data_IF_795042928101
#
_entry.id   IF_795042928101
#
_cell.length_a   1.000
_cell.length_b   1.000
_cell.length_c   1.000
_cell.angle_alpha   90.00
_cell.angle_beta   90.00
_cell.angle_gamma   90.00
#
_symmetry.space_group_name_H-M   'P 1'
#
loop_
_entity.id
_entity.type
_entity.pdbx_description
1 polymer ?
#
# COMPACT_ATOMS: atom_id res chain seq x y z
N UNK A 1 17.36 19.01 16.76
CA UNK A 1 17.12 18.90 17.93
C UNK A 1 15.82 19.35 18.69
N UNK A 2 15.03 20.62 18.27
CA UNK A 2 14.48 21.45 18.69
C UNK A 2 13.21 21.08 18.18
N UNK A 3 13.00 20.81 17.25
CA UNK A 3 11.66 20.52 16.45
C UNK A 3 10.94 19.19 16.65
N UNK A 4 11.70 18.79 17.45
CA UNK A 4 11.01 17.27 18.17
C UNK A 4 9.97 17.49 19.35
N UNK A 5 11.00 18.17 19.93
CA UNK A 5 10.00 18.72 21.64
C UNK A 5 9.00 19.40 21.31
N UNK A 6 9.38 20.39 20.26
CA UNK A 6 8.16 21.42 20.11
C UNK A 6 6.81 20.65 19.53
N UNK A 7 7.11 19.33 18.62
CA UNK A 7 6.02 18.99 18.16
C UNK A 7 5.79 17.79 19.11
N UNK A 8 6.27 17.29 20.32
CA UNK A 8 5.26 16.62 21.30
C UNK A 8 4.59 17.81 22.13
N UNK A 9 5.39 18.95 22.22
CA UNK A 9 4.41 19.81 23.15
C UNK A 9 3.20 20.33 22.37
N UNK A 10 2.98 20.40 21.32
CA UNK A 10 1.79 20.63 20.42
C UNK A 10 0.53 19.51 20.45
N UNK A 11 1.21 18.59 20.27
CA UNK A 11 0.72 16.90 20.19
C UNK A 11 -0.27 16.73 21.68
N UNK A 12 0.47 16.86 22.81
CA UNK A 12 0.03 16.91 23.98
C UNK A 12 -1.01 17.89 24.53
N UNK A 13 -1.42 18.86 23.48
CA UNK A 13 -2.14 19.95 23.78
C UNK A 13 -3.31 19.11 22.88
N UNK A 14 -3.19 19.16 21.80
CA UNK A 14 -4.67 18.30 21.12
C UNK A 14 -5.24 17.22 21.56
N UNK A 15 -4.24 16.33 22.25
CA UNK A 15 -5.30 15.47 22.80
C UNK A 15 -6.23 15.78 24.24
N UNK A 16 -6.63 16.92 24.98
CA UNK A 16 -7.10 17.06 25.67
C UNK A 16 -8.47 17.53 25.42
N UNK A 17 -8.82 17.51 24.11
CA UNK A 17 -10.24 17.62 24.13
C UNK A 17 -10.97 16.55 23.97
N UNK A 18 -12.03 16.26 25.30
CA UNK A 18 -12.73 15.09 25.41
C UNK A 18 -13.55 14.87 23.47
N UNK A 19 -13.67 13.95 23.31
CA UNK A 19 -14.14 13.19 22.43
C UNK A 19 -15.28 13.21 23.10
N UNK A 20 -16.20 13.89 23.54
CA UNK A 20 -17.52 13.68 23.39
C UNK A 20 -18.52 12.92 22.14
N UNK A 21 -18.00 12.08 21.26
CA UNK A 21 -18.20 11.41 20.31
C UNK A 21 -18.52 10.49 21.38
N UNK A 22 -19.94 10.08 21.36
CA UNK A 22 -20.63 8.88 22.19
C UNK A 22 -20.18 7.96 20.37
N UNK A 23 -19.78 7.01 20.79
CA UNK A 23 -20.16 5.58 19.88
C UNK A 23 -20.97 5.69 18.32
N UNK A 24 -20.94 6.52 17.38
CA UNK A 24 -21.82 6.33 16.05
C UNK A 24 -21.64 5.16 15.81
N UNK A 25 -22.90 4.38 15.86
CA UNK A 25 -22.62 3.03 15.57
C UNK A 25 -22.36 2.88 14.09
N UNK A 26 -21.39 2.06 13.61
CA UNK A 26 -20.72 2.11 12.29
C UNK A 26 -21.81 1.36 11.33
N UNK A 27 -21.88 2.59 10.18
CA UNK A 27 -22.82 2.68 9.15
C UNK A 27 -22.71 1.36 8.40
N UNK A 28 -23.81 0.57 8.83
CA UNK A 28 -23.66 -0.24 7.96
C UNK A 28 -23.86 -0.77 6.48
N UNK A 29 -25.00 0.08 6.11
CA UNK A 29 -24.80 0.49 4.74
C UNK A 29 -23.49 1.08 3.79
N UNK A 30 -22.94 1.57 4.77
CA UNK A 30 -21.42 2.14 3.56
C UNK A 30 -20.64 1.28 3.61
N UNK A 31 -20.59 0.22 4.56
CA UNK A 31 -19.88 -1.32 4.88
C UNK A 31 -20.09 -2.29 3.82
N UNK A 32 -21.51 -2.46 3.50
CA UNK A 32 -22.10 -2.93 2.43
C UNK A 32 -21.70 -2.85 1.13
N UNK A 33 -22.38 -0.93 0.59
CA UNK A 33 -21.57 -0.91 -0.39
C UNK A 33 -20.39 -0.76 -0.71
N UNK A 34 -19.21 -0.67 -0.28
CA UNK A 34 -17.56 -0.53 0.22
C UNK A 34 -17.56 -2.34 -0.32
N UNK A 35 -17.97 -3.02 -0.07
CA UNK A 35 -18.13 -4.60 -0.24
C UNK A 35 -18.99 -4.54 -1.55
N UNK A 36 -19.52 -4.79 -1.60
CA UNK A 36 -19.86 -4.42 -3.64
C UNK A 36 -18.92 -3.56 -4.56
N UNK A 37 -18.46 -2.58 -3.84
CA UNK A 37 -17.67 -1.82 -5.35
C UNK A 37 -16.14 -2.88 -5.46
N UNK A 38 -15.54 -3.23 -4.39
CA UNK A 38 -14.82 -4.23 -3.93
C UNK A 38 -14.84 -5.47 -4.44
N UNK A 39 -16.04 -5.98 -4.42
CA UNK A 39 -16.99 -7.47 -5.00
C UNK A 39 -16.60 -7.06 -6.97
N UNK A 40 -17.23 -6.23 -6.99
CA UNK A 40 -16.99 -5.53 -8.64
C UNK A 40 -16.06 -4.99 -8.96
N UNK A 41 -14.97 -4.86 -8.24
CA UNK A 41 -13.60 -4.06 -8.88
C UNK A 41 -12.94 -6.09 -9.20
N UNK A 42 -12.99 -6.31 -7.83
CA UNK A 42 -12.19 -7.99 -8.39
C UNK A 42 -12.45 -8.42 -9.12
N UNK A 43 -14.23 -8.56 -9.15
CA UNK A 43 -14.74 -9.36 -10.44
C UNK A 43 -14.46 -8.90 -11.65
N UNK A 44 -14.70 -7.68 -12.23
CA UNK A 44 -14.25 -6.82 -13.38
C UNK A 44 -12.78 -6.95 -13.67
N UNK A 45 -11.82 -7.11 -12.88
CA UNK A 45 -10.40 -7.61 -12.63
C UNK A 45 -9.77 -8.80 -13.43
N UNK A 46 -10.65 -9.82 -12.77
CA UNK A 46 -10.22 -11.05 -13.11
C UNK A 46 -11.11 -11.64 -14.69
N UNK A 47 -12.58 -10.93 -15.09
CA UNK A 47 -12.85 -11.12 -15.54
C UNK A 47 -12.08 -10.53 -17.33
N UNK A 48 -11.43 -9.27 -16.97
CA UNK A 48 -10.71 -9.02 -17.40
C UNK A 48 -9.23 -9.61 -17.94
N UNK A 49 -8.92 -10.15 -17.14
CA UNK A 49 -7.62 -11.30 -17.43
C UNK A 49 -7.54 -12.06 -17.38
N UNK A 50 -9.30 -13.20 -17.89
CA UNK A 50 -9.24 -13.92 -18.45
C UNK A 50 -9.48 -13.78 -19.65
N UNK A 51 -10.31 -12.68 -20.20
CA UNK A 51 -10.75 -12.16 -21.72
C UNK A 51 -9.45 -12.07 -22.08
N UNK A 52 -8.12 -10.89 -21.81
CA UNK A 52 -7.22 -10.57 -22.61
C UNK A 52 -5.49 -11.81 -22.31
N UNK A 53 -6.21 -12.95 -21.78
CA UNK A 53 -5.16 -14.15 -21.51
C UNK A 53 -3.84 -13.25 -20.92
N UNK A 54 -4.23 -12.38 -19.80
CA UNK A 54 -3.13 -11.82 -19.30
C UNK A 54 -3.22 -11.68 -17.35
N UNK A 55 -2.39 -11.38 -16.93
CA UNK A 55 -1.90 -11.29 -15.29
C UNK A 55 -3.50 -10.73 -14.84
N UNK A 56 -3.62 -11.22 -13.39
CA UNK A 56 -4.72 -10.36 -13.04
C UNK A 56 -4.32 -9.20 -12.47
N UNK A 57 -3.32 -8.70 -12.37
CA UNK A 57 -2.30 -7.17 -11.86
C UNK A 57 -2.47 -6.39 -13.67
N UNK A 58 -2.90 -6.88 -14.75
CA UNK A 58 -3.42 -6.15 -15.84
C UNK A 58 -4.46 -5.78 -16.16
N UNK A 59 -4.97 -7.17 -15.24
CA UNK A 59 -6.92 -6.86 -14.93
C UNK A 59 -6.96 -5.78 -14.04
N UNK A 60 -6.25 -5.80 -12.82
CA UNK A 60 -6.40 -4.43 -11.82
C UNK A 60 -6.31 -3.01 -12.33
N UNK A 61 -5.20 -3.00 -13.57
CA UNK A 61 -4.85 -1.66 -13.80
C UNK A 61 -6.08 -0.97 -14.93
N UNK A 62 -5.99 -1.62 -15.30
CA UNK A 62 -7.51 -1.28 -16.25
C UNK A 62 -8.80 -0.99 -15.69
N UNK A 63 -9.03 -2.24 -14.42
CA UNK A 63 -10.60 -2.23 -14.05
C UNK A 63 -10.29 -0.91 -12.66
N UNK A 64 -9.52 -0.13 -11.82
CA UNK A 64 -9.56 0.55 -11.31
C UNK A 64 -9.94 1.92 -11.73
N UNK A 65 -9.10 2.34 -12.73
CA UNK A 65 -9.91 3.57 -13.23
C UNK A 65 -11.29 3.13 -14.11
N UNK A 66 -11.79 2.34 -14.65
CA UNK A 66 -12.81 2.18 -14.91
C UNK A 66 -14.20 2.12 -13.85
N UNK A 67 -13.44 1.36 -12.97
CA UNK A 67 -14.70 1.43 -11.40
C UNK A 67 -14.62 2.96 -10.79
N UNK A 68 -13.84 3.96 -10.71
CA UNK A 68 -13.65 4.95 -10.65
C UNK A 68 -14.65 5.95 -11.29
N UNK A 69 -14.24 5.55 -12.38
CA UNK A 69 -15.07 6.29 -13.46
C UNK A 69 -16.48 6.32 -13.67
N UNK A 70 -16.97 4.34 -13.82
CA UNK A 70 -18.35 4.46 -12.89
C UNK A 70 -18.66 5.04 -11.76
N UNK A 71 -18.21 4.93 -10.93
CA UNK A 71 -18.50 5.53 -9.24
C UNK A 71 -18.58 6.43 -9.34
N UNK A 72 -18.15 7.68 -10.01
CA UNK A 72 -17.73 9.06 -10.39
C UNK A 72 -19.30 9.82 -11.17
N UNK A 73 -19.40 8.78 -11.78
CA UNK A 73 -20.65 8.84 -12.98
C UNK A 73 -21.74 8.70 -11.95
N UNK A 74 -21.73 7.56 -10.93
CA UNK A 74 -22.92 7.51 -10.10
C UNK A 74 -23.55 8.36 -9.27
N UNK A 75 -22.11 8.83 -8.42
CA UNK A 75 -22.54 10.32 -8.01
C UNK A 75 -23.26 11.83 -8.36
N UNK A 76 -22.83 11.11 -9.57
CA UNK A 76 -23.47 12.54 -10.60
C UNK A 76 -25.20 12.34 -10.49
N UNK A 77 -25.33 10.82 -10.81
CA UNK A 77 -26.71 11.37 -10.65
C UNK A 77 -28.18 11.50 -10.06
N UNK A 78 -27.39 12.32 -9.13
CA UNK A 78 -28.30 12.83 -7.80
C UNK A 78 -28.31 14.43 -8.81
N UNK A 79 -27.72 14.75 -9.43
CA UNK A 79 -27.75 16.23 -10.51
C UNK A 79 -28.47 16.24 -11.35
N UNK A 80 -29.23 17.36 -11.87
CA UNK A 80 -30.17 17.33 -12.72
C UNK A 80 -29.87 17.09 -14.24
N UNK A 81 -29.80 16.18 -15.14
CA UNK A 81 -29.79 15.59 -16.25
C UNK A 81 -29.07 16.46 -17.10
N UNK A 82 -29.73 17.58 -17.87
CA UNK A 82 -28.97 18.84 -18.10
C UNK A 82 -27.32 19.10 -17.70
N UNK A 83 -27.17 19.32 -16.41
CA UNK A 83 -25.96 19.25 -15.79
C UNK A 83 -24.78 18.26 -15.49
N UNK A 84 -25.44 16.87 -15.84
CA UNK A 84 -24.50 15.68 -15.24
C UNK A 84 -23.67 16.04 -15.86
N UNK A 85 -23.03 16.02 -17.31
CA UNK A 85 -21.68 15.89 -18.03
C UNK A 85 -20.98 16.72 -17.63
N UNK A 86 -21.60 18.24 -17.39
CA UNK A 86 -20.34 19.41 -17.35
C UNK A 86 -19.88 19.03 -15.55
N UNK A 87 -20.74 18.45 -14.87
CA UNK A 87 -20.42 18.36 -13.72
C UNK A 87 -19.63 17.07 -13.49
N UNK A 88 -20.04 16.22 -14.26
CA UNK A 88 -18.55 14.70 -14.40
C UNK A 88 -17.38 15.31 -14.71
N UNK A 89 -17.39 15.82 -15.94
CA UNK A 89 -15.87 16.27 -16.70
C UNK A 89 -15.36 17.65 -15.24
N UNK A 90 -16.00 18.13 -14.53
CA UNK A 90 -15.52 18.99 -13.77
C UNK A 90 -15.21 18.09 -12.63
N UNK A 91 -15.51 17.39 -12.15
CA UNK A 91 -15.31 16.34 -10.93
C UNK A 91 -13.37 15.76 -11.53
N UNK A 92 -13.68 15.33 -12.92
CA UNK A 92 -12.46 14.68 -13.55
C UNK A 92 -11.93 15.31 -13.86
N UNK A 93 -11.27 16.46 -13.84
CA UNK A 93 -10.47 17.52 -14.32
C UNK A 93 -10.07 18.16 -12.90
N UNK A 94 -10.84 17.96 -11.75
CA UNK A 94 -10.04 18.58 -10.27
C UNK A 94 -9.68 17.13 -9.51
N UNK A 95 -9.91 15.71 -9.87
CA UNK A 95 -9.33 14.91 -10.08
C UNK A 95 -7.69 14.57 -10.12
N UNK A 96 -7.95 14.90 -11.51
CA UNK A 96 -6.80 14.96 -12.49
C UNK A 96 -5.89 15.97 -12.64
N UNK A 97 -6.08 17.65 -12.39
CA UNK A 97 -5.23 18.55 -12.30
C UNK A 97 -5.34 18.75 -10.64
N UNK A 98 -6.00 18.80 -9.96
CA UNK A 98 -5.94 19.12 -8.68
C UNK A 98 -5.60 17.38 -7.57
N UNK A 99 -5.93 16.80 -7.41
CA UNK A 99 -6.02 16.01 -6.61
C UNK A 99 -4.63 14.86 -6.75
N UNK A 100 -4.88 14.17 -8.08
CA UNK A 100 -3.24 13.85 -8.41
C UNK A 100 -1.99 14.65 -8.37
N UNK A 101 -1.92 15.72 -8.79
CA UNK A 101 -0.84 16.32 -8.50
C UNK A 101 -0.41 16.76 -7.45
N UNK A 102 -1.46 16.60 -6.52
CA UNK A 102 -1.49 17.19 -4.56
C UNK A 102 -0.21 15.70 -3.73
N UNK A 103 -0.77 14.79 -4.49
CA UNK A 103 -0.34 13.63 -4.03
C UNK A 103 0.99 12.38 -4.61
N UNK A 104 1.73 13.75 -5.70
CA UNK A 104 2.88 13.60 -6.26
C UNK A 104 4.02 13.31 -5.20
N UNK A 105 4.11 13.35 -4.27
CA UNK A 105 5.26 12.70 -3.17
C UNK A 105 5.37 11.15 -2.70
N UNK A 106 3.89 10.83 -2.79
CA UNK A 106 3.30 9.36 -2.60
C UNK A 106 3.66 8.83 -3.67
N UNK A 107 3.39 9.24 -4.86
CA UNK A 107 3.49 8.48 -6.20
C UNK A 107 5.10 8.34 -6.59
N UNK A 108 5.68 9.77 -6.39
CA UNK A 108 7.41 9.28 -6.96
C UNK A 108 8.06 8.44 -5.92
N UNK A 109 7.61 8.62 -4.06
CA UNK A 109 8.13 7.64 -3.39
C UNK A 109 8.08 6.39 -3.78
N UNK A 110 6.65 5.49 -3.75
CA UNK A 110 6.11 4.43 -4.82
C UNK A 110 7.24 3.91 -6.20
N UNK A 111 6.93 5.00 -6.89
CA UNK A 111 7.83 4.65 -7.67
C UNK A 111 9.32 4.64 -7.72
N UNK A 112 9.98 5.41 -6.76
CA UNK A 112 11.61 5.24 -6.38
C UNK A 112 11.81 4.38 -5.28
N UNK A 113 11.45 3.76 -4.64
CA UNK A 113 11.17 2.40 -3.87
C UNK A 113 11.24 1.02 -4.48
N UNK A 114 10.37 1.13 -5.66
CA UNK A 114 9.95 -0.02 -6.79
C UNK A 114 11.95 -0.03 -7.78
N UNK A 115 12.07 1.19 -7.75
CA UNK A 115 12.96 0.81 -8.53
C UNK A 115 14.58 1.19 -7.64
N UNK A 116 14.81 1.78 -6.54
CA UNK A 116 15.67 1.17 -5.66
C UNK A 116 15.95 -0.39 -5.26
N UNK A 117 15.04 -0.84 -4.91
CA UNK A 117 14.35 -2.01 -5.11
C UNK A 117 14.80 -2.62 -5.83
N UNK A 118 14.53 -2.58 -6.95
CA UNK A 118 15.12 -3.40 -8.04
C UNK A 118 16.85 -3.35 -8.37
N UNK A 119 17.21 -2.23 -8.63
CA UNK A 119 18.69 -2.01 -8.61
C UNK A 119 19.26 -2.71 -7.87
N UNK A 120 19.01 -2.09 -6.29
CA UNK A 120 19.98 -2.85 -5.13
C UNK A 120 19.89 -4.50 -5.13
N UNK A 121 18.60 -5.08 -5.66
CA UNK A 121 18.85 -6.64 -5.79
C UNK A 121 19.94 -6.88 -7.12
N UNK A 122 19.34 -6.08 -7.97
CA UNK A 122 20.68 -6.38 -9.24
C UNK A 122 22.05 -6.22 -9.33
N UNK A 123 22.80 -5.25 -8.13
CA UNK A 123 23.78 -5.10 -7.34
C UNK A 123 24.50 -6.18 -6.70
N UNK A 124 23.54 -7.16 -6.16
CA UNK A 124 23.73 -8.21 -5.30
C UNK A 124 24.14 -9.46 -5.84
N UNK A 125 24.84 -10.24 -6.09
CA UNK A 125 25.11 -11.60 -6.13
C UNK A 125 23.88 -12.54 -5.75
N UNK A 126 22.71 -12.69 -6.24
CA UNK A 126 21.36 -13.38 -5.48
C UNK A 126 22.46 -14.80 -4.57
N UNK A 127 23.26 -15.72 -5.56
CA UNK A 127 23.66 -16.86 -4.92
C UNK A 127 24.82 -16.83 -3.91
N UNK A 128 25.78 -15.62 -3.97
CA UNK A 128 26.33 -15.01 -2.75
C UNK A 128 25.52 -14.56 -1.48
N UNK A 129 24.35 -13.67 -1.91
CA UNK A 129 23.81 -13.59 -0.72
C UNK A 129 23.03 -15.15 0.08
N UNK A 130 22.63 -15.66 -0.93
CA UNK A 130 21.72 -17.10 -0.64
C UNK A 130 23.06 -18.10 0.39
N UNK A 131 24.39 -17.79 -0.40
CA UNK A 131 25.21 -18.84 0.63
C UNK A 131 25.75 -18.05 2.06
N UNK A 132 25.76 -16.37 1.93
CA UNK A 132 25.91 -15.56 2.97
C UNK A 132 24.82 -15.99 4.38
N UNK A 133 24.15 -16.28 3.54
CA UNK A 133 22.89 -16.49 5.28
C UNK A 133 22.30 -17.31 5.38
N UNK A 134 23.24 -18.35 4.77
CA UNK A 134 23.25 -20.36 4.73
C UNK A 134 21.39 -20.70 4.35
N UNK A 135 21.07 -20.18 3.18
CA UNK A 135 19.49 -20.43 2.98
C UNK A 135 19.26 -21.78 2.76
N UNK A 136 20.54 -22.30 1.95
CA UNK A 136 20.01 -23.62 1.32
C UNK A 136 20.02 -24.81 2.70
N UNK A 137 20.83 -24.66 4.01
CA UNK A 137 21.08 -25.31 4.59
C UNK A 137 19.86 -25.31 5.92
N UNK A 138 19.33 -24.08 5.52
CA UNK A 138 18.36 -23.34 6.43
C UNK A 138 16.83 -24.27 6.14
N UNK A 139 16.24 -25.09 7.47
CA UNK A 139 14.54 -25.26 7.42
C UNK A 139 13.86 -24.45 6.37
N UNK A 140 12.80 -25.28 5.55
CA UNK A 140 11.73 -23.64 5.14
C UNK A 140 10.79 -22.91 5.86
N UNK A 141 10.45 -23.43 7.07
CA UNK A 141 9.58 -22.91 7.67
C UNK A 141 10.67 -22.12 9.02
N UNK A 142 11.85 -21.94 8.84
CA UNK A 142 12.76 -20.88 9.64
C UNK A 142 13.02 -20.21 8.21
N UNK A 143 13.37 -20.42 7.04
CA UNK A 143 13.66 -19.01 6.41
C UNK A 143 12.42 -18.10 5.95
N UNK A 144 11.02 -19.21 5.87
CA UNK A 144 9.70 -18.52 5.37
C UNK A 144 9.64 -17.10 6.63
N UNK A 145 9.49 -17.67 8.24
CA UNK A 145 9.49 -16.89 9.19
C UNK A 145 10.43 -15.66 9.25
N UNK A 146 11.74 -15.82 9.16
CA UNK A 146 12.62 -14.99 9.02
C UNK A 146 12.25 -13.91 8.12
N UNK A 147 11.88 -14.45 7.15
CA UNK A 147 11.83 -13.41 5.70
C UNK A 147 10.88 -12.53 6.18
N UNK A 148 9.55 -12.91 6.35
CA UNK A 148 8.15 -11.72 7.16
C UNK A 148 9.18 -11.23 7.90
N UNK A 149 9.72 -11.95 9.13
CA UNK A 149 10.15 -11.22 10.35
C UNK A 149 11.14 -10.17 10.08
N UNK A 150 12.12 -10.29 9.33
CA UNK A 150 13.00 -9.39 8.92
C UNK A 150 12.37 -8.12 8.23
N UNK A 151 11.93 -7.93 7.50
CA UNK A 151 11.03 -6.48 6.86
C UNK A 151 9.99 -6.06 8.10
N UNK A 152 10.18 -6.74 9.25
CA UNK A 152 9.21 -5.63 10.52
C UNK A 152 10.45 -4.34 10.88
N UNK A 153 11.22 -4.92 11.54
CA UNK A 153 12.72 -3.80 11.69
C UNK A 153 13.13 -3.36 10.66
N UNK A 154 13.90 -3.46 9.48
CA UNK A 154 14.25 -2.83 8.44
C UNK A 154 13.34 -1.95 8.01
N UNK A 155 12.06 -1.96 8.26
CA UNK A 155 10.97 -0.77 7.78
C UNK A 155 11.33 -0.02 8.87
N UNK A 156 11.54 0.11 10.26
CA UNK A 156 11.64 1.29 11.03
C UNK A 156 12.91 1.79 10.94
N UNK A 157 13.60 1.36 10.20
CA UNK A 157 15.30 2.05 9.91
C UNK A 157 15.02 2.91 8.65
N UNK A 158 13.70 3.48 7.97
CA UNK A 158 12.92 4.08 6.98
C UNK A 158 13.49 3.59 5.57
N UNK A 159 13.18 2.10 5.52
CA UNK A 159 13.02 1.57 4.06
C UNK A 159 12.15 1.34 4.27
N UNK A 160 11.28 1.78 2.90
CA UNK A 160 10.03 1.91 2.46
C UNK A 160 9.52 -0.04 2.52
N UNK A 161 8.27 -0.70 3.32
CA UNK A 161 8.06 -2.07 2.64
C UNK A 161 7.77 -2.22 1.87
N UNK A 162 7.48 -1.47 0.64
CA UNK A 162 7.27 -1.93 -0.89
C UNK A 162 9.12 -2.04 -1.49
N UNK A 163 9.58 -1.07 -1.05
CA UNK A 163 11.07 -1.26 -1.71
C UNK A 163 12.03 -3.05 -1.07
N UNK A 164 11.48 -3.02 0.16
CA UNK A 164 11.92 -4.25 0.89
C UNK A 164 11.34 -5.84 -0.04
N UNK A 165 9.62 -5.71 -0.19
CA UNK A 165 8.67 -6.31 -0.76
C UNK A 165 9.76 -6.66 -2.42
N UNK A 166 10.11 -5.74 -3.33
CA UNK A 166 10.52 -5.43 -4.40
C UNK A 166 12.02 -6.43 -4.42
N UNK A 167 12.97 -5.99 -3.37
CA UNK A 167 14.34 -6.07 -3.23
C UNK A 167 14.18 -7.83 -2.90
N UNK A 168 13.78 -8.22 -1.98
CA UNK A 168 13.31 -10.08 -2.03
C UNK A 168 13.29 -10.65 -2.72
N UNK A 169 12.13 -9.99 -3.54
CA UNK A 169 11.16 -10.56 -4.48
C UNK A 169 12.35 -10.54 -5.92
N UNK A 170 12.92 -10.18 -5.70
CA UNK A 170 14.00 -9.85 -7.05
C UNK A 170 15.24 -10.62 -7.10
N UNK A 171 15.56 -10.45 -5.46
CA UNK A 171 16.67 -11.58 -5.26
C UNK A 171 16.45 -13.03 -5.37
N UNK A 172 15.52 -13.36 -4.69
CA UNK A 172 15.24 -14.43 -4.49
C UNK A 172 14.53 -15.38 -6.00
N UNK A 173 13.89 -14.44 -6.72
CA UNK A 173 13.82 -15.18 -7.73
C UNK A 173 14.75 -15.02 -9.04
N UNK A 174 15.78 -14.39 -8.64
CA UNK A 174 17.17 -14.30 -9.59
C UNK A 174 17.75 -15.80 -9.23
N UNK A 175 17.22 -16.55 -7.67
CA UNK A 175 18.13 -17.62 -7.01
C UNK A 175 17.42 -19.07 -8.57
N UNK A 176 18.91 -19.81 -8.73
CA UNK A 176 18.70 -20.67 -9.32
C UNK A 176 17.71 -22.09 -8.92
N UNK A 177 17.89 -21.93 -7.82
CA UNK A 177 17.31 -22.52 -6.89
C UNK A 177 16.43 -21.96 -5.50
N UNK A 178 14.96 -22.62 -5.55
CA UNK A 178 14.76 -21.26 -4.86
C UNK A 178 14.68 -22.51 -2.82
N UNK A 179 14.87 -21.81 -2.09
CA UNK A 179 15.27 -22.43 -1.14
C UNK A 179 14.15 -22.87 -0.45
N UNK A 180 12.80 -22.59 -0.84
CA UNK A 180 11.33 -23.14 -0.54
C UNK A 180 10.71 -23.41 -1.39
N UNK A 181 9.10 -23.69 -1.85
CA UNK A 181 8.33 -23.46 -2.45
C UNK A 181 8.20 -22.21 -3.35
N UNK A 182 7.94 -21.70 -4.47
CA UNK A 182 7.68 -20.26 -4.91
C UNK A 182 6.53 -19.61 -4.03
N UNK A 183 5.82 -20.34 -4.39
CA UNK A 183 4.08 -19.99 -3.72
C UNK A 183 4.29 -19.56 -1.92
N UNK A 184 4.85 -20.12 -1.36
CA UNK A 184 5.22 -20.04 0.12
C UNK A 184 6.03 -18.75 0.53
N UNK A 185 7.02 -18.36 -0.78
CA UNK A 185 8.22 -17.82 -0.38
C UNK A 185 7.24 -16.14 -1.05
N UNK A 186 6.55 -16.23 -2.40
CA UNK A 186 5.53 -14.97 -1.78
C UNK A 186 4.61 -14.65 -0.91
N UNK A 187 4.26 -15.87 -0.30
CA UNK A 187 3.06 -15.52 0.93
C UNK A 187 3.97 -14.73 2.04
N UNK A 188 4.89 -15.15 2.34
CA UNK A 188 5.93 -14.62 3.53
C UNK A 188 6.51 -13.43 2.70
N UNK A 189 6.86 -12.90 1.91
CA UNK A 189 6.99 -11.37 1.05
C UNK A 189 6.11 -10.87 1.62
N UNK A 190 4.91 -11.07 1.09
CA UNK A 190 3.53 -10.67 0.71
C UNK A 190 3.00 -10.15 2.48
N UNK A 191 3.26 -11.17 3.34
CA UNK A 191 2.43 -11.27 4.92
C UNK A 191 3.74 -9.90 6.18
N UNK A 192 4.82 -10.56 5.33
CA UNK A 192 5.80 -9.30 5.83
C UNK A 192 5.66 -8.17 5.68
N UNK A 193 5.30 -7.71 4.48
CA UNK A 193 5.00 -6.55 3.70
C UNK A 193 3.20 -6.27 4.62
N UNK A 194 2.69 -6.85 4.38
CA UNK A 194 1.69 -6.32 4.68
C UNK A 194 1.72 -5.92 6.15
N UNK A 195 2.60 -6.65 7.21
CA UNK A 195 2.43 -6.37 8.93
C UNK A 195 3.19 -5.09 8.42
N UNK A 196 4.24 -5.13 7.99
CA UNK A 196 5.14 -3.82 7.70
C UNK A 196 4.63 -2.65 7.44
N UNK A 197 3.72 -2.66 6.43
CA UNK A 197 2.56 -1.35 6.00
C UNK A 197 1.30 -1.23 7.08
N UNK A 198 1.26 -1.76 8.13
CA UNK A 198 1.05 -1.49 9.41
C UNK A 198 1.41 -0.80 10.66
N UNK A 199 2.77 -1.38 10.85
CA UNK A 199 3.52 -1.25 11.71
C UNK A 199 4.49 0.08 11.24
N UNK A 200 5.41 0.15 10.18
CA UNK A 200 6.13 1.27 9.88
C UNK A 200 5.84 2.78 10.09
N UNK A 201 6.20 3.26 10.41
CA UNK A 201 5.70 5.03 10.37
C UNK A 201 6.16 5.50 8.68
N UNK A 202 7.27 4.78 8.41
CA UNK A 202 7.47 5.26 6.90
C UNK A 202 6.47 4.66 5.89
N UNK A 203 5.38 3.92 6.11
CA UNK A 203 4.37 3.19 5.21
C UNK A 203 3.42 3.94 4.48
N UNK A 204 3.05 3.81 3.32
CA UNK A 204 1.87 4.78 2.61
C UNK A 204 1.38 4.99 3.18
N UNK A 205 0.46 4.02 3.73
CA UNK A 205 -0.75 4.26 4.50
C UNK A 205 -0.76 4.76 5.64
N UNK A 206 -0.12 5.01 6.78
CA UNK A 206 0.16 5.67 8.08
C UNK A 206 0.38 6.99 7.37
N UNK A 207 1.52 7.18 6.37
CA UNK A 207 1.71 8.57 5.85
C UNK A 207 0.31 9.18 5.84
N UNK A 208 -0.38 8.76 4.88
CA UNK A 208 -1.86 9.29 4.12
C UNK A 208 -2.79 9.56 5.35
N UNK A 209 -3.05 8.52 5.90
CA UNK A 209 -3.72 8.69 7.35
C UNK A 209 -3.47 10.04 8.70
N UNK A 210 -1.76 10.30 8.61
CA UNK A 210 -1.26 11.16 9.62
C UNK A 210 -1.50 12.18 8.81
N UNK A 211 -1.20 12.65 7.45
CA UNK A 211 -1.59 14.09 6.71
C UNK A 211 -2.83 14.26 6.59
N UNK A 212 -3.94 13.13 6.46
CA UNK A 212 -5.20 13.55 6.84
C UNK A 212 -6.00 13.73 8.52
N UNK A 213 -5.16 13.19 8.87
CA UNK A 213 -5.66 13.86 10.37
C UNK A 213 -4.61 14.44 11.68
N UNK A 214 -3.91 14.91 10.73
CA UNK A 214 -3.19 15.85 11.21
C UNK A 214 -1.83 15.26 12.81
N UNK A 215 -1.61 14.11 12.74
CA UNK A 215 -1.30 13.43 13.66
C UNK A 215 0.15 12.65 12.98
N UNK A 216 1.32 12.80 14.36
CA UNK A 216 2.24 12.52 13.58
C UNK A 216 2.58 10.87 13.38
N UNK A 217 3.38 10.34 12.17
CA UNK A 217 3.25 8.64 11.77
C UNK A 217 3.41 8.10 12.93
N UNK A 218 4.89 8.69 13.78
CA UNK A 218 5.16 8.03 15.01
C UNK A 218 3.97 7.17 15.91
N UNK A 219 3.01 8.19 16.27
CA UNK A 219 2.38 8.07 17.21
C UNK A 219 1.23 7.07 16.62
N UNK A 220 0.67 7.44 15.40
CA UNK A 220 -0.06 6.14 14.73
C UNK A 220 0.46 4.93 15.10
N UNK A 221 1.61 4.91 14.83
CA UNK A 221 2.34 2.98 14.60
C UNK A 221 3.07 2.72 16.16
N UNK A 222 3.36 3.74 17.11
CA UNK A 222 3.44 2.90 18.67
C UNK A 222 2.45 2.95 19.38
N UNK A 223 1.22 3.07 19.06
CA UNK A 223 0.18 3.28 20.04
C UNK A 223 -0.46 1.98 19.75
#
# INVERSE_FOLDING_TARGET
GLGWAEDQWRFRNIQRQPSSSGMTPFPSSSFLRFRIILAILFGMAVILSILFHDTIVFGLLISCPLVMLGWLYRQTKTIPQKERFPAFVKRLDEISFIALPKNHQIMITLAASGFIGRIGAGMIPAEDFANALGLYHMPDYMFLSLLSIAMIPVSYLGVSPIMMAVFFGSILGALPILPSRPTLVALAISSGWAVSMTTSPFATVVLMISRLNNISPLHLTLR
#
